data_IF_440600900971
#
_entry.id   IF_440600900971
#
_cell.length_a   1.000
_cell.length_b   1.000
_cell.length_c   1.000
_cell.angle_alpha   90.00
_cell.angle_beta   90.00
_cell.angle_gamma   90.00
#
_symmetry.space_group_name_H-M   'P 1'
#
loop_
_entity.id
_entity.type
_entity.pdbx_description
1 polymer ?
#
# COMPACT_ATOMS: atom_id res chain seq x y z
N UNK A 1 -8.49 -13.36 -4.66
CA UNK A 1 -7.47 -13.09 -5.44
C UNK A 1 -6.05 -13.48 -4.88
N UNK A 2 -5.47 -14.98 -4.81
CA UNK A 2 -4.72 -15.02 -3.65
C UNK A 2 -3.62 -14.22 -3.95
N UNK A 3 -2.89 -12.93 -3.38
CA UNK A 3 -1.23 -12.56 -4.09
C UNK A 3 -0.24 -13.52 -3.72
N UNK A 4 0.94 -14.11 -4.38
CA UNK A 4 1.60 -14.68 -3.59
C UNK A 4 2.41 -13.67 -3.76
N UNK A 5 3.16 -13.50 -1.95
CA UNK A 5 4.08 -12.46 -1.84
C UNK A 5 5.80 -13.51 -2.27
N UNK A 6 6.55 -13.26 -3.58
CA UNK A 6 7.47 -13.25 -3.95
C UNK A 6 8.31 -12.28 -3.30
N UNK A 7 9.11 -12.99 -1.79
CA UNK A 7 10.31 -12.32 -1.27
C UNK A 7 11.51 -12.42 -2.43
N UNK A 8 11.72 -11.50 -2.96
CA UNK A 8 12.50 -11.74 -3.61
C UNK A 8 13.89 -10.82 -3.08
N UNK A 9 14.81 -11.41 -2.50
CA UNK A 9 15.98 -10.56 -2.12
C UNK A 9 16.99 -10.24 -2.79
N UNK A 10 17.29 -8.70 -2.78
CA UNK A 10 18.68 -8.31 -2.60
C UNK A 10 19.07 -8.06 -3.78
N UNK A 11 18.48 -7.50 -5.33
CA UNK A 11 18.80 -7.06 -6.66
C UNK A 11 19.23 -5.67 -6.55
N UNK A 12 18.59 -5.11 -5.35
CA UNK A 12 18.64 -3.53 -5.31
C UNK A 12 17.32 -2.51 -6.27
N UNK A 13 16.74 -3.79 -6.93
CA UNK A 13 15.50 -3.40 -7.53
C UNK A 13 14.44 -2.36 -6.11
N UNK A 14 13.79 -0.83 -6.70
CA UNK A 14 12.80 -0.50 -5.77
C UNK A 14 11.72 -0.92 -6.10
N UNK A 15 11.49 -1.45 -4.52
CA UNK A 15 9.70 -2.15 -4.72
C UNK A 15 8.71 -1.38 -3.34
N UNK A 16 7.78 -1.30 -3.68
CA UNK A 16 7.01 -0.87 -2.83
C UNK A 16 6.83 -1.77 -1.43
N UNK A 17 6.63 -1.52 -0.44
CA UNK A 17 6.22 -1.93 0.86
C UNK A 17 4.79 -3.45 0.62
N UNK A 18 4.95 -4.69 0.82
CA UNK A 18 4.10 -5.79 0.71
C UNK A 18 2.26 -5.20 0.47
N UNK A 19 1.99 -3.91 1.19
CA UNK A 19 0.49 -4.13 1.36
C UNK A 19 0.27 -2.89 0.21
N UNK A 20 1.20 -1.66 0.26
CA UNK A 20 1.32 -1.21 -1.19
C UNK A 20 0.85 -1.69 -2.49
N UNK A 21 -0.25 -1.62 -3.11
CA UNK A 21 -0.82 -2.04 -4.55
C UNK A 21 -1.65 -1.25 -4.87
N UNK A 22 -1.85 -1.47 -6.28
CA UNK A 22 -2.70 -0.84 -7.71
C UNK A 22 -3.97 -1.00 -6.85
N UNK A 23 -4.95 0.00 -6.98
CA UNK A 23 -6.53 0.47 -6.09
C UNK A 23 -6.32 0.63 -4.95
N UNK A 24 -5.50 1.07 -4.05
CA UNK A 24 -5.24 1.06 -3.09
C UNK A 24 -5.72 2.66 -2.74
N UNK A 25 -6.49 2.86 -1.30
CA UNK A 25 -6.47 4.64 -1.09
C UNK A 25 -5.73 4.76 0.16
N UNK A 26 -5.29 5.97 -0.43
CA UNK A 26 -4.24 6.56 0.64
C UNK A 26 -5.22 7.51 1.49
N UNK A 27 -4.57 8.32 3.02
CA UNK A 27 -5.30 9.21 3.66
C UNK A 27 -5.29 10.57 3.09
N UNK A 28 -6.23 10.95 2.84
CA UNK A 28 -6.46 12.13 2.43
C UNK A 28 -6.41 13.61 3.54
N UNK A 29 -6.60 14.60 2.78
CA UNK A 29 -6.20 15.97 3.79
C UNK A 29 -7.20 16.12 5.04
N UNK A 30 -7.04 16.68 6.19
CA UNK A 30 -5.71 17.18 6.63
C UNK A 30 -4.44 16.37 6.87
N UNK A 31 -4.64 14.91 6.79
CA UNK A 31 -3.63 14.24 7.36
C UNK A 31 -2.47 14.24 5.71
N UNK A 32 -1.71 13.20 6.02
CA UNK A 32 -0.72 13.56 5.45
C UNK A 32 -0.30 11.88 4.92
N UNK A 33 -0.52 11.27 4.08
CA UNK A 33 -0.25 9.91 3.63
C UNK A 33 1.24 9.98 3.29
N UNK A 34 2.01 8.54 3.60
CA UNK A 34 3.24 8.29 3.63
C UNK A 34 3.34 6.76 2.74
N UNK A 35 3.81 6.98 1.37
CA UNK A 35 4.61 5.81 0.55
C UNK A 35 6.07 5.49 0.73
N UNK A 36 6.07 4.45 0.90
CA UNK A 36 6.91 4.14 1.38
C UNK A 36 7.80 2.17 0.59
N UNK A 37 8.88 1.91 0.88
CA UNK A 37 9.17 0.62 0.31
C UNK A 37 10.57 0.79 0.47
N UNK A 38 11.14 -0.39 -0.36
CA UNK A 38 12.33 -1.10 -0.31
C UNK A 38 13.40 -0.41 -1.38
N UNK A 39 14.34 -0.61 -1.50
CA UNK A 39 15.25 -0.51 -2.66
C UNK A 39 17.13 0.01 -1.75
N UNK A 40 18.14 0.26 -2.94
CA UNK A 40 19.54 0.10 -2.91
C UNK A 40 19.55 0.93 -1.45
N UNK A 41 20.93 0.71 -0.64
CA UNK A 41 20.75 1.79 0.75
C UNK A 41 21.23 2.99 -0.17
N UNK A 42 21.66 4.11 0.56
CA UNK A 42 21.96 5.32 0.28
C UNK A 42 21.63 6.06 -1.16
N UNK A 43 20.39 5.81 -1.32
CA UNK A 43 20.11 5.94 -3.12
C UNK A 43 19.16 6.87 -3.49
N UNK A 44 19.29 8.19 -4.04
CA UNK A 44 18.70 8.40 -4.17
C UNK A 44 17.29 8.05 -4.68
N UNK A 45 15.76 8.51 -4.16
CA UNK A 45 14.55 7.98 -4.63
C UNK A 45 13.71 8.89 -4.97
N UNK A 46 13.10 9.26 -6.21
CA UNK A 46 12.46 9.86 -6.50
C UNK A 46 10.77 9.27 -6.62
N UNK A 47 9.66 10.31 -5.87
CA UNK A 47 8.35 10.07 -5.59
C UNK A 47 7.52 11.06 -6.67
N UNK A 48 6.56 10.69 -7.96
CA UNK A 48 5.88 11.51 -8.91
C UNK A 48 4.79 10.89 -8.52
N UNK A 49 3.98 12.29 -8.25
CA UNK A 49 2.33 11.99 -7.62
C UNK A 49 1.77 13.87 -8.79
N UNK A 50 0.56 13.18 -9.70
CA UNK A 50 0.38 15.00 -9.99
C UNK A 50 1.36 16.04 -10.40
N UNK A 51 2.01 15.81 -11.15
CA UNK A 51 3.10 16.69 -11.75
C UNK A 51 3.90 17.34 -10.47
N UNK A 52 3.87 16.79 -9.40
CA UNK A 52 4.83 17.16 -7.94
C UNK A 52 5.55 15.94 -7.38
N UNK A 53 6.74 16.23 -7.64
CA UNK A 53 7.88 14.99 -7.36
C UNK A 53 8.69 15.06 -6.02
N UNK A 54 8.62 14.51 -5.56
CA UNK A 54 9.31 14.42 -4.11
C UNK A 54 10.52 13.19 -3.64
N UNK A 55 11.42 13.51 -2.81
CA UNK A 55 13.16 13.07 -3.07
C UNK A 55 13.23 12.78 -1.58
N UNK A 56 13.89 11.31 -1.51
CA UNK A 56 14.23 10.92 -0.30
C UNK A 56 15.65 9.86 -0.38
N UNK A 57 16.33 9.72 0.21
CA UNK A 57 16.83 8.66 0.22
C UNK A 57 16.90 7.36 1.14
N UNK A 58 17.38 6.33 0.56
CA UNK A 58 16.97 5.46 1.24
C UNK A 58 17.62 4.92 2.26
N UNK A 59 17.29 4.54 3.80
CA UNK A 59 18.01 4.11 5.02
C UNK A 59 18.27 2.65 5.16
N UNK A 60 18.76 2.29 5.84
CA UNK A 60 19.25 1.23 6.58
C UNK A 60 18.49 1.46 7.64
N UNK A 61 17.47 0.63 7.93
CA UNK A 61 16.32 -0.28 8.74
C UNK A 61 16.98 -0.81 9.65
N UNK A 62 17.59 -0.34 11.11
CA UNK A 62 18.36 -1.26 11.87
C UNK A 62 17.54 -2.04 13.09
N UNK A 63 15.97 -2.17 12.53
CA UNK A 63 15.24 -3.12 13.67
C UNK A 63 14.70 -4.24 12.32
N UNK A 64 14.68 -4.25 10.94
CA UNK A 64 14.43 -4.97 10.33
C UNK A 64 16.11 -6.53 10.03
N UNK A 65 15.88 -7.59 10.89
CA UNK A 65 16.55 -9.04 10.52
C UNK A 65 17.14 -9.14 9.52
N UNK A 66 16.55 -8.38 8.37
CA UNK A 66 16.85 -8.67 6.58
C UNK A 66 17.88 -7.52 6.70
N UNK A 67 18.07 -6.76 7.34
CA UNK A 67 19.08 -5.75 6.97
C UNK A 67 18.62 -4.67 5.60
N UNK A 68 17.44 -4.65 5.36
CA UNK A 68 16.62 -4.20 3.72
C UNK A 68 16.56 -2.47 3.87
N UNK A 69 17.03 -1.97 2.92
CA UNK A 69 17.36 -0.22 3.05
C UNK A 69 15.80 -0.17 2.48
N UNK A 70 15.04 1.16 3.58
CA UNK A 70 13.51 1.42 3.25
C UNK A 70 13.50 2.79 2.64
N UNK A 71 13.20 3.79 1.25
CA UNK A 71 12.81 4.60 1.24
C UNK A 71 11.22 5.50 1.89
N UNK A 72 11.19 6.69 2.35
CA UNK A 72 9.91 6.76 2.75
C UNK A 72 9.49 8.14 2.53
N UNK A 73 8.62 8.57 2.14
CA UNK A 73 8.26 9.72 1.72
C UNK A 73 6.96 10.00 2.12
N UNK A 74 6.61 11.56 3.43
CA UNK A 74 5.23 11.97 3.62
C UNK A 74 5.04 12.95 2.63
N UNK A 75 3.79 12.65 1.87
CA UNK A 75 2.96 13.47 0.66
C UNK A 75 2.65 14.94 1.51
N UNK A 76 2.19 15.51 0.61
CA UNK A 76 1.44 17.26 1.36
C UNK A 76 0.00 16.49 1.68
N UNK A 77 -0.87 17.14 2.23
CA UNK A 77 -2.09 16.77 1.92
C UNK A 77 -2.83 16.67 0.52
N UNK A 78 -3.78 15.85 0.34
CA UNK A 78 -4.44 15.91 -0.65
C UNK A 78 -5.67 15.93 -0.69
N UNK A 79 -6.41 16.89 -0.90
CA UNK A 79 -7.69 16.75 -1.09
C UNK A 79 -8.87 16.69 -2.17
N UNK A 80 -8.11 16.16 -3.25
CA UNK A 80 -8.77 15.41 -4.39
C UNK A 80 -8.52 14.52 -4.12
N UNK A 81 -10.18 13.29 -4.52
CA UNK A 81 -10.12 11.80 -4.65
C UNK A 81 -9.12 11.38 -5.19
N UNK A 82 -8.90 11.87 -6.70
CA UNK A 82 -7.66 11.04 -7.82
C UNK A 82 -9.03 10.67 -8.80
N UNK A 83 -9.08 9.54 -9.32
CA UNK A 83 -7.62 8.53 -9.24
C UNK A 83 -6.26 9.18 -9.38
N UNK A 84 -4.79 8.72 -8.67
CA UNK A 84 -3.96 9.23 -9.08
C UNK A 84 -2.91 7.66 -9.36
N UNK A 85 -2.07 7.91 -10.30
CA UNK A 85 -0.55 6.76 -10.59
C UNK A 85 0.66 7.98 -9.40
N UNK A 86 0.94 6.92 -9.11
CA UNK A 86 2.27 7.29 -8.02
C UNK A 86 3.16 6.15 -8.65
N UNK A 87 4.75 6.97 -9.74
CA UNK A 87 6.04 6.92 -9.90
C UNK A 87 6.82 6.73 -9.04
N UNK A 88 7.34 5.91 -8.28
CA UNK A 88 8.79 5.68 -7.35
C UNK A 88 9.85 5.27 -8.50
N UNK A 89 10.91 6.32 -9.02
CA UNK A 89 12.24 5.86 -9.29
C UNK A 89 13.67 6.07 -8.98
N UNK A 90 14.49 5.04 -9.25
CA UNK A 90 15.94 4.63 -8.54
C UNK A 90 16.68 4.64 -9.58
N UNK A 91 17.90 5.55 -9.07
CA UNK A 91 18.55 5.41 -10.32
C UNK A 91 19.62 3.53 -10.10
N UNK A 92 20.08 2.41 -10.55
CA UNK A 92 20.61 1.58 -10.71
C UNK A 92 21.95 1.45 -10.61
N UNK A 93 22.69 0.98 -10.17
CA UNK A 93 24.67 1.20 -10.02
C UNK A 93 25.46 1.12 -11.31
N UNK A 94 24.01 0.77 -12.31
CA UNK A 94 24.74 1.42 -13.74
C UNK A 94 24.39 1.95 -14.51
N UNK A 95 23.83 3.07 -13.58
CA UNK A 95 23.42 4.36 -14.34
C UNK A 95 21.60 4.14 -14.82
N UNK A 96 20.96 3.23 -15.10
CA UNK A 96 20.18 2.93 -15.13
C UNK A 96 18.76 3.60 -14.31
N UNK A 97 17.83 3.95 -14.76
CA UNK A 97 16.77 4.78 -13.88
C UNK A 97 15.66 3.16 -13.89
N UNK A 98 15.14 3.01 -12.97
CA UNK A 98 14.22 2.16 -12.57
C UNK A 98 13.11 2.87 -12.25
N UNK A 99 11.54 2.96 -12.90
CA UNK A 99 10.68 3.11 -12.42
C UNK A 99 9.44 1.74 -11.99
N UNK A 100 8.94 1.90 -11.25
CA UNK A 100 8.16 1.39 -10.36
C UNK A 100 6.91 2.35 -10.05
N UNK A 101 5.34 1.74 -10.38
CA UNK A 101 4.43 2.65 -10.23
C UNK A 101 3.28 1.79 -9.57
N UNK A 102 2.39 2.63 -8.77
CA UNK A 102 1.24 2.42 -7.85
C UNK A 102 0.02 2.86 -8.68
N UNK A 103 -1.12 2.12 -9.08
CA UNK A 103 -2.24 2.17 -10.34
C UNK A 103 -2.95 2.56 -9.82
N UNK A 104 -4.19 3.73 -10.11
CA UNK A 104 -5.63 4.08 -9.70
C UNK A 104 -5.52 3.86 -8.59
N UNK A 105 -4.93 5.04 -7.70
CA UNK A 105 -5.00 5.14 -6.31
C UNK A 105 -5.84 6.29 -5.99
N UNK A 106 -6.95 6.15 -5.02
CA UNK A 106 -7.55 7.22 -4.43
C UNK A 106 -7.05 7.73 -3.13
N UNK A 107 -7.18 8.61 -2.63
CA UNK A 107 -6.98 9.58 -1.24
C UNK A 107 -8.98 9.70 -1.05
N UNK A 108 -8.74 9.28 0.45
CA UNK A 108 -10.40 9.10 1.41
C UNK A 108 -9.91 9.03 2.39
N UNK A 109 -11.37 8.61 3.34
CA UNK A 109 -11.04 7.98 4.64
C UNK A 109 -10.25 6.75 4.71
N UNK A 110 -9.58 6.08 5.89
CA UNK A 110 -8.77 5.13 6.06
C UNK A 110 -9.13 4.23 7.23
N UNK A 111 -9.81 3.26 6.92
CA UNK A 111 -10.81 2.88 8.76
C UNK A 111 -9.71 1.32 8.40
N UNK A 112 -9.38 0.83 9.56
CA UNK A 112 -8.98 -0.30 10.49
C UNK A 112 -10.00 -0.75 11.34
N UNK A 113 -10.64 -2.13 10.38
CA UNK A 113 -11.07 -3.18 11.12
C UNK A 113 -10.66 -4.21 11.89
N UNK A 114 -10.52 -4.27 12.65
CA UNK A 114 -9.98 -5.67 13.62
C UNK A 114 -11.21 -6.48 14.48
N UNK A 115 -10.82 -7.46 14.78
CA UNK A 115 -11.68 -8.28 15.72
C UNK A 115 -11.28 -9.95 15.76
N UNK A 116 -11.87 -10.57 16.55
CA UNK A 116 -12.02 -12.08 16.59
C UNK A 116 -12.74 -12.33 15.35
N UNK A 117 -13.22 -13.93 15.72
CA UNK A 117 -14.16 -14.61 15.11
C UNK A 117 -14.99 -14.35 13.85
N UNK A 118 -15.38 -13.40 14.21
CA UNK A 118 -16.69 -12.70 13.17
C UNK A 118 -16.15 -11.72 12.28
N UNK A 119 -14.66 -11.16 12.22
CA UNK A 119 -13.87 -10.86 11.17
C UNK A 119 -13.62 -11.97 10.23
N UNK A 120 -13.40 -12.76 10.38
CA UNK A 120 -13.63 -14.04 9.86
C UNK A 120 -14.09 -14.36 8.42
N UNK A 121 -15.67 -13.99 8.86
CA UNK A 121 -17.03 -13.97 7.65
C UNK A 121 -16.77 -13.06 6.68
N UNK A 122 -16.74 -13.89 5.76
CA UNK A 122 -17.15 -13.38 4.48
C UNK A 122 -18.54 -12.82 4.34
N UNK A 123 -18.92 -11.83 3.01
CA UNK A 123 -19.87 -11.62 3.07
C UNK A 123 -21.19 -12.54 2.49
N UNK A 124 -20.78 -13.67 2.22
CA UNK A 124 -21.99 -14.83 1.99
C UNK A 124 -22.21 -15.56 3.06
N UNK A 125 -21.68 -15.48 3.73
CA UNK A 125 -22.14 -16.02 5.76
C UNK A 125 -22.95 -15.07 6.55
N UNK A 126 -23.21 -13.72 5.70
CA UNK A 126 -23.98 -12.65 6.41
C UNK A 126 -25.58 -12.90 6.25
N UNK A 127 -26.55 -12.85 6.88
CA UNK A 127 -27.43 -12.58 6.37
C UNK A 127 -27.96 -11.60 5.16
N UNK A 128 -28.88 -11.72 4.59
CA UNK A 128 -29.41 -10.73 2.98
C UNK A 128 -27.91 -11.06 2.15
N UNK A 129 -27.08 -11.87 1.97
CA UNK A 129 -25.54 -11.54 1.38
C UNK A 129 -25.94 -11.80 -0.29
N UNK A 130 -26.59 -12.29 -0.90
CA UNK A 130 -26.89 -12.41 -2.11
C UNK A 130 -27.65 -10.84 -2.43
N UNK A 131 -27.96 -9.81 -1.86
CA UNK A 131 -28.88 -8.27 -1.60
C UNK A 131 -27.34 -7.59 -1.57
N UNK A 132 -26.19 -7.25 -0.60
CA UNK A 132 -25.12 -7.29 -0.60
C UNK A 132 -24.09 -7.05 -1.45
N UNK A 133 -24.11 -8.44 -2.06
CA UNK A 133 -23.21 -8.91 -2.99
C UNK A 133 -23.57 -7.81 -4.41
N UNK A 134 -24.75 -8.21 -4.79
CA UNK A 134 -25.67 -7.40 -5.91
C UNK A 134 -25.52 -6.06 -5.89
N UNK A 135 -25.07 -5.45 -4.40
CA UNK A 135 -25.23 -3.64 -4.43
C UNK A 135 -23.45 -3.26 -4.11
N UNK A 136 -22.84 -4.08 -4.29
CA UNK A 136 -21.30 -3.79 -4.34
C UNK A 136 -20.79 -3.10 -5.39
N UNK A 137 -20.99 -3.46 -6.36
CA UNK A 137 -21.06 -2.68 -7.78
C UNK A 137 -21.56 -1.04 -7.58
N UNK A 138 -21.94 -0.93 -6.58
CA UNK A 138 -22.83 0.89 -6.41
C UNK A 138 -21.93 1.55 -5.80
N UNK A 139 -20.92 1.12 -5.13
CA UNK A 139 -19.81 1.57 -4.63
C UNK A 139 -18.58 1.30 -4.99
N UNK A 140 -17.86 1.72 -6.31
CA UNK A 140 -16.63 1.28 -7.06
C UNK A 140 -15.37 2.19 -6.24
N UNK A 141 -15.56 3.13 -5.56
CA UNK A 141 -14.78 3.92 -4.62
C UNK A 141 -14.67 3.02 -3.19
N UNK A 142 -15.44 2.60 -2.81
CA UNK A 142 -15.02 1.73 -1.34
C UNK A 142 -14.19 0.49 -1.88
N UNK A 143 -12.66 0.55 -1.24
CA UNK A 143 -12.01 -0.50 -1.17
C UNK A 143 -11.20 -1.47 -0.20
N UNK A 144 -11.18 -2.51 -0.14
CA UNK A 144 -10.65 -3.60 1.31
C UNK A 144 -9.68 -3.88 0.92
N UNK A 145 -9.26 -4.21 1.95
CA UNK A 145 -7.61 -4.60 2.03
C UNK A 145 -7.65 -5.61 2.99
N UNK A 146 -7.61 -6.71 2.53
CA UNK A 146 -7.31 -7.95 3.93
C UNK A 146 -6.00 -8.07 4.47
N UNK A 147 -5.69 -8.07 5.46
CA UNK A 147 -4.21 -8.49 5.96
C UNK A 147 -4.33 -9.77 6.67
N UNK A 148 -3.94 -11.00 6.19
CA UNK A 148 -3.85 -12.32 6.62
C UNK A 148 -2.50 -12.31 7.52
N UNK A 149 -2.37 -12.39 9.39
CA UNK A 149 -1.42 -12.68 10.48
C UNK A 149 -1.08 -13.67 9.63
N UNK A 150 0.18 -14.07 8.93
CA UNK A 150 1.24 -15.43 9.70
C UNK A 150 1.64 -15.39 10.35
N UNK A 151 2.02 -16.49 11.52
CA UNK A 151 2.61 -16.72 12.75
C UNK A 151 2.07 -16.05 14.18
N UNK A 152 0.90 -16.25 14.26
CA UNK A 152 0.58 -15.48 15.86
C UNK A 152 -0.72 -16.50 15.89
N UNK A 153 -0.37 -17.23 17.47
CA UNK A 153 -1.48 -17.68 18.02
C UNK A 153 -2.81 -17.69 17.92
N UNK A 154 -2.94 -15.96 17.79
CA UNK A 154 -4.44 -15.43 18.29
C UNK A 154 -4.55 -15.07 16.63
N UNK A 155 -5.91 -15.89 15.99
CA UNK A 155 -5.54 -15.56 14.71
C UNK A 155 -6.60 -13.71 15.21
N UNK A 156 -5.90 -12.93 14.67
CA UNK A 156 -6.80 -11.36 14.69
C UNK A 156 -6.71 -11.36 13.03
N UNK A 157 -8.07 -10.40 12.32
CA UNK A 157 -7.90 -10.24 11.24
C UNK A 157 -8.17 -9.17 11.21
N UNK A 158 -7.86 -8.14 10.59
CA UNK A 158 -7.04 -6.90 10.48
C UNK A 158 -7.86 -6.82 8.53
N UNK A 159 -8.84 -5.96 8.65
CA UNK A 159 -9.00 -5.32 6.93
C UNK A 159 -8.82 -3.82 7.58
N UNK A 160 -8.81 -3.01 5.84
CA UNK A 160 -8.58 -1.61 5.42
C UNK A 160 -9.91 -1.58 4.51
N UNK A 161 -11.03 -0.84 5.23
CA UNK A 161 -11.96 -0.45 4.61
C UNK A 161 -12.34 1.17 4.36
N UNK A 162 -12.11 1.66 2.70
CA UNK A 162 -11.97 3.10 2.73
C UNK A 162 -13.34 3.54 2.09
N UNK A 163 -13.83 4.69 2.29
CA UNK A 163 -14.63 5.15 1.92
C UNK A 163 -14.23 6.84 1.35
#
# INVERSE_FOLDING_TARGET
MKVKVNIISGDGTPRFANYMQDHMVLQRAPERAVVWGFGDPRILTFLTINNKTYTTVSGIDQANEQNESIWSVTLDPVSDEGPYDIHVSQPLPNGTLVTITLHDVLFGDVWICSGQSNMQFTVNMIFNASVEIANADKYPKIRTVLMDQVGVTCQRYVGFMVV
#
